data_IF_494963047641
#
_entry.id   IF_494963047641
#
_cell.length_a   1.000
_cell.length_b   1.000
_cell.length_c   1.000
_cell.angle_alpha   90.00
_cell.angle_beta   90.00
_cell.angle_gamma   90.00
#
_symmetry.space_group_name_H-M   'P 1'
#
loop_
_entity.id
_entity.type
_entity.pdbx_description
1 polymer ?
#
# COMPACT_ATOMS: atom_id res chain seq x y z
N UNK A 1 -1.84 -1.12 9.38
CA UNK A 1 -2.30 -0.25 10.13
C UNK A 1 -1.58 0.04 11.65
N UNK A 2 -1.24 -0.95 12.26
CA UNK A 2 -0.17 -0.58 13.16
C UNK A 2 1.03 0.83 13.39
N UNK A 3 1.14 1.03 11.89
CA UNK A 3 1.99 1.88 11.65
C UNK A 3 1.27 3.36 11.66
N UNK A 4 0.22 3.22 11.03
CA UNK A 4 -0.50 4.10 11.34
C UNK A 4 -0.89 4.83 12.90
N UNK A 5 -1.65 3.63 13.48
CA UNK A 5 -2.13 3.95 14.58
C UNK A 5 -1.00 4.54 15.71
N UNK A 6 0.26 4.49 15.76
CA UNK A 6 0.88 5.28 15.88
C UNK A 6 1.76 6.70 15.70
N UNK A 7 1.39 6.40 14.32
CA UNK A 7 1.77 8.03 13.78
C UNK A 7 0.49 9.05 13.73
N UNK A 8 -0.67 8.61 13.28
CA UNK A 8 -1.80 9.39 13.09
C UNK A 8 -2.81 9.27 14.90
N UNK A 9 -2.07 10.52 15.16
CA UNK A 9 -3.40 10.88 16.43
C UNK A 9 -3.77 12.46 16.11
N UNK A 10 -4.86 12.78 16.74
CA UNK A 10 -5.99 11.78 16.94
C UNK A 10 -5.93 11.24 15.34
N UNK A 11 -7.20 9.74 16.12
CA UNK A 11 -7.42 9.20 14.48
C UNK A 11 -8.82 9.74 14.58
N UNK A 12 -9.13 9.56 12.84
CA UNK A 12 -10.13 9.52 12.79
C UNK A 12 -11.55 9.44 13.30
N UNK A 13 -12.37 9.79 13.25
CA UNK A 13 -14.29 9.86 14.17
C UNK A 13 -14.55 8.34 14.17
N UNK A 14 -15.10 7.84 14.73
CA UNK A 14 -15.84 5.97 15.16
C UNK A 14 -14.93 5.40 15.12
N UNK A 15 -13.28 5.59 15.05
CA UNK A 15 -12.33 4.84 15.05
C UNK A 15 -11.65 4.20 16.05
N UNK A 16 -10.95 3.28 16.75
CA UNK A 16 -9.78 3.18 18.14
C UNK A 16 -8.54 2.81 17.47
N UNK A 17 -8.75 2.15 16.28
CA UNK A 17 -7.84 1.63 15.63
C UNK A 17 -7.99 1.30 13.90
N UNK A 18 -6.97 1.77 12.94
CA UNK A 18 -6.86 1.73 12.02
C UNK A 18 -7.10 -0.07 11.11
N UNK A 19 -7.33 -0.76 12.27
CA UNK A 19 -7.62 -2.28 11.76
C UNK A 19 -8.61 -2.59 11.40
N UNK A 20 -9.62 -1.20 12.14
CA UNK A 20 -11.03 -1.66 11.97
C UNK A 20 -11.31 -1.33 10.51
N UNK A 21 -11.10 -0.71 9.86
CA UNK A 21 -10.69 -0.70 8.26
C UNK A 21 -10.83 -1.65 7.58
N UNK A 22 -10.14 -2.69 7.76
CA UNK A 22 -9.72 -3.71 6.85
C UNK A 22 -10.89 -4.30 6.56
N UNK A 23 -11.32 -4.62 5.25
CA UNK A 23 -12.49 -5.12 4.88
C UNK A 23 -12.08 -6.22 3.73
N UNK A 24 -12.02 -7.38 4.06
CA UNK A 24 -11.98 -9.00 3.25
C UNK A 24 -13.16 -8.47 2.05
N UNK A 25 -12.34 -8.74 1.03
CA UNK A 25 -13.56 -9.13 -0.32
C UNK A 25 -12.64 -10.14 -1.22
N UNK A 26 -14.33 -10.79 -1.69
CA UNK A 26 -14.21 -12.13 -2.55
C UNK A 26 -12.88 -11.81 -3.92
N UNK A 27 -11.57 -12.51 -3.70
CA UNK A 27 -10.76 -12.47 -4.59
C UNK A 27 -11.17 -12.01 -6.32
N UNK A 28 -10.06 -11.44 -6.70
CA UNK A 28 -9.89 -11.91 -8.53
C UNK A 28 -9.73 -13.04 -8.96
N UNK A 29 -10.45 -13.43 -9.93
CA UNK A 29 -9.66 -14.65 -11.01
C UNK A 29 -8.30 -15.01 -11.38
N UNK A 30 -7.60 -15.91 -11.25
CA UNK A 30 -6.48 -15.65 -11.81
C UNK A 30 -5.18 -15.01 -10.73
N UNK A 31 -5.85 -14.99 -9.83
CA UNK A 31 -4.70 -14.56 -8.43
C UNK A 31 -3.55 -14.90 -8.10
N UNK A 32 -2.17 -14.54 -8.22
CA UNK A 32 -1.36 -15.23 -8.16
C UNK A 32 -1.38 -15.35 -6.04
N UNK A 33 -1.04 -16.49 -5.88
CA UNK A 33 -0.92 -16.68 -4.11
C UNK A 33 0.07 -16.18 -3.67
N UNK A 34 1.87 -16.35 -4.23
CA UNK A 34 2.47 -15.66 -3.40
C UNK A 34 3.59 -15.00 -4.86
N UNK A 35 4.20 -13.90 -4.80
CA UNK A 35 5.37 -13.40 -5.33
C UNK A 35 6.37 -13.36 -4.16
N UNK A 36 7.65 -14.02 -4.96
CA UNK A 36 8.84 -14.02 -4.30
C UNK A 36 9.88 -13.88 -5.44
N UNK A 37 10.83 -12.63 -5.46
CA UNK A 37 12.22 -12.38 -6.12
C UNK A 37 13.41 -12.53 -5.65
N UNK A 38 13.91 -13.67 -6.46
CA UNK A 38 15.48 -13.77 -6.18
C UNK A 38 16.34 -12.78 -6.53
N UNK A 39 16.74 -11.91 -5.71
CA UNK A 39 17.55 -10.66 -6.54
C UNK A 39 19.61 -11.62 -6.05
N UNK A 40 19.62 -12.86 -6.13
CA UNK A 40 21.04 -13.28 -5.65
C UNK A 40 21.99 -12.68 -7.06
N UNK A 41 21.26 -12.49 -8.08
CA UNK A 41 21.96 -12.11 -9.77
C UNK A 41 22.70 -11.15 -9.49
N UNK A 42 21.59 -10.02 -9.03
CA UNK A 42 21.71 -8.24 -9.08
C UNK A 42 22.59 -8.49 -7.75
N UNK A 43 22.53 -8.84 -6.94
CA UNK A 43 24.16 -8.89 -5.51
C UNK A 43 25.47 -9.28 -6.64
N UNK A 44 24.58 -10.57 -6.93
CA UNK A 44 26.93 -11.28 -7.45
C UNK A 44 27.27 -10.12 -8.47
N UNK A 45 26.25 -9.72 -9.17
CA UNK A 45 26.57 -9.16 -10.49
C UNK A 45 27.48 -7.40 -10.35
N UNK A 46 26.31 -7.06 -9.69
CA UNK A 46 26.40 -6.00 -10.02
C UNK A 46 26.98 -5.40 -8.14
N UNK A 47 26.76 -5.76 -7.22
CA UNK A 47 26.89 -5.56 -5.69
C UNK A 47 25.91 -4.96 -5.08
N UNK A 48 25.05 -5.22 -5.85
CA UNK A 48 23.69 -4.40 -5.28
C UNK A 48 23.30 -5.20 -4.04
N UNK A 49 22.21 -4.68 -3.04
CA UNK A 49 21.53 -5.19 -1.64
C UNK A 49 21.22 -4.15 -1.31
N UNK A 50 19.22 -4.64 -1.25
CA UNK A 50 18.22 -3.48 -0.40
C UNK A 50 18.92 -3.09 0.62
N UNK A 51 19.23 -1.80 1.05
CA UNK A 51 19.86 -1.01 1.76
C UNK A 51 18.40 -0.68 3.12
N UNK A 52 17.22 -1.21 2.64
CA UNK A 52 16.38 -1.16 3.94
C UNK A 52 15.50 -2.18 3.65
N UNK A 53 15.30 -2.72 5.51
CA UNK A 53 14.85 -3.91 5.69
C UNK A 53 13.17 -3.80 5.62
N UNK A 54 12.01 -5.05 5.17
CA UNK A 54 10.39 -4.68 5.04
C UNK A 54 10.11 -3.87 6.19
N UNK A 55 10.08 -3.54 7.33
CA UNK A 55 9.97 -2.93 8.27
C UNK A 55 10.26 -1.79 8.49
N UNK A 56 11.55 -1.15 8.02
CA UNK A 56 12.10 0.09 7.98
C UNK A 56 11.42 1.01 6.56
N UNK A 57 11.80 0.17 5.41
CA UNK A 57 11.00 0.85 4.23
C UNK A 57 9.78 1.22 4.46
N UNK A 58 8.86 -0.04 4.91
CA UNK A 58 7.25 0.19 5.69
C UNK A 58 7.26 1.35 6.30
N UNK A 59 7.92 1.95 7.24
CA UNK A 59 7.62 2.68 8.16
C UNK A 59 7.85 4.19 7.36
N UNK A 60 9.19 3.81 6.47
CA UNK A 60 9.61 5.16 5.46
C UNK A 60 8.49 5.75 4.76
N UNK A 61 7.97 4.26 4.02
CA UNK A 61 6.89 4.64 3.65
C UNK A 61 5.40 5.60 4.00
N UNK A 62 4.76 4.30 5.07
CA UNK A 62 4.05 5.08 6.09
C UNK A 62 4.42 6.49 5.85
N UNK A 63 5.38 6.76 6.40
CA UNK A 63 5.93 8.43 7.03
C UNK A 63 5.79 9.42 5.78
N UNK A 64 6.06 8.96 4.44
CA UNK A 64 6.40 9.95 3.51
C UNK A 64 4.85 10.27 2.76
N UNK A 65 3.81 8.88 2.81
CA UNK A 65 2.58 9.44 2.47
C UNK A 65 2.26 10.29 3.76
N UNK A 66 2.05 10.34 4.20
CA UNK A 66 1.71 10.97 6.06
C UNK A 66 1.88 12.63 5.20
N UNK A 67 3.50 12.65 5.04
CA UNK A 67 4.17 13.77 4.74
C UNK A 67 3.61 14.54 3.30
N UNK A 68 3.33 14.10 2.46
CA UNK A 68 2.38 14.49 1.59
C UNK A 68 1.28 14.19 0.80
N UNK A 69 0.35 14.40 1.76
CA UNK A 69 -0.72 14.50 1.45
C UNK A 69 -1.39 15.49 0.57
N UNK A 70 -1.13 16.23 0.02
CA UNK A 70 -1.21 16.84 -1.08
C UNK A 70 -0.94 16.25 -2.75
N UNK A 71 -0.18 15.71 -2.64
CA UNK A 71 0.34 14.46 -3.74
C UNK A 71 -0.64 14.19 -4.06
N UNK A 72 -0.74 13.05 -2.95
CA UNK A 72 -1.71 11.52 -3.41
C UNK A 72 -3.47 11.80 -3.34
N UNK A 73 -4.06 13.23 -2.42
CA UNK A 73 -4.86 13.75 -2.49
C UNK A 73 -5.22 14.01 -4.43
N UNK A 74 -4.38 14.99 -4.89
CA UNK A 74 -4.47 15.16 -5.96
C UNK A 74 -4.68 14.08 -6.87
N UNK A 75 -3.78 13.18 -6.74
CA UNK A 75 -3.54 11.97 -7.63
C UNK A 75 -4.96 11.71 -7.60
N UNK A 76 -5.99 11.23 -6.52
CA UNK A 76 -7.36 10.75 -6.40
C UNK A 76 -8.09 11.95 -7.06
N UNK A 77 -7.67 13.12 -6.65
CA UNK A 77 -9.39 14.01 -7.33
C UNK A 77 -9.19 13.89 -8.83
N UNK A 78 -8.36 13.42 -9.78
CA UNK A 78 -8.07 12.91 -11.08
C UNK A 78 -9.18 12.17 -11.46
N UNK A 79 -8.85 11.37 -12.60
CA UNK A 79 -9.68 10.28 -12.90
C UNK A 79 -9.78 9.15 -12.49
N UNK A 80 -9.00 8.70 -10.95
CA UNK A 80 -9.17 7.48 -10.58
C UNK A 80 -9.40 7.89 -9.23
N UNK A 81 -10.04 7.18 -8.83
CA UNK A 81 -10.44 7.44 -7.46
C UNK A 81 -10.34 5.81 -6.18
N UNK A 82 -9.63 5.61 -7.17
CA UNK A 82 -9.34 4.32 -6.03
C UNK A 82 -10.61 3.15 -6.14
N UNK A 83 -11.01 3.01 -7.39
CA UNK A 83 -11.64 1.64 -7.79
C UNK A 83 -11.14 0.98 -8.25
N UNK A 84 -11.95 -0.73 -8.01
CA UNK A 84 -10.72 -1.60 -8.51
C UNK A 84 -10.88 -1.36 -10.31
N UNK A 85 -9.76 -1.61 -10.85
CA UNK A 85 -9.12 -1.70 -12.09
C UNK A 85 -9.42 -2.93 -12.88
N UNK A 86 -10.23 -3.24 -14.02
CA UNK A 86 -10.42 -4.47 -14.52
C UNK A 86 -11.62 -5.09 -14.64
N UNK A 87 -12.57 -4.72 -13.75
CA UNK A 87 -13.52 -4.81 -13.84
C UNK A 87 -14.62 -4.22 -15.22
N UNK A 88 -14.77 -4.87 -16.06
CA UNK A 88 -15.99 -4.27 -17.34
C UNK A 88 -17.38 -3.99 -16.34
N UNK A 89 -17.52 -3.02 -16.55
CA UNK A 89 -18.64 -2.70 -15.69
C UNK A 89 -19.72 -3.40 -17.17
N UNK A 90 -20.62 -3.87 -16.32
CA UNK A 90 -21.76 -4.59 -16.98
C UNK A 90 -22.77 -3.14 -16.80
N UNK A 91 -22.49 -2.80 -18.15
CA UNK A 91 -23.97 -1.28 -18.41
C UNK A 91 -25.08 -2.64 -19.08
N UNK A 92 -25.69 -2.14 -17.83
CA UNK A 92 -27.32 -3.08 -17.70
C UNK A 92 -28.05 -2.57 -19.31
#
# INVERSE_FOLDING_TARGET
CDLLDVRVNPKPQGIQSFRELITFVTDRPGHDKRYAIDASKIASTLGWTPQETFESGLAKTVDWFLANKDWWQRVRSGAYQGERLGRLQQTD
#
